data_IF_430679383440
#
_entry.id   IF_430679383440
#
_cell.length_a   1.000
_cell.length_b   1.000
_cell.length_c   1.000
_cell.angle_alpha   90.00
_cell.angle_beta   90.00
_cell.angle_gamma   90.00
#
_symmetry.space_group_name_H-M   'P 1'
#
loop_
_entity.id
_entity.type
_entity.pdbx_description
1 polymer ?
#
# COMPACT_ATOMS: atom_id res chain seq x y z
N UNK A 1 -0.72 16.07 13.21
CA UNK A 1 0.99 16.23 13.79
C UNK A 1 1.50 16.63 12.16
N UNK A 2 1.31 16.27 11.15
CA UNK A 2 2.25 16.25 10.08
C UNK A 2 2.01 18.19 9.28
N UNK A 3 1.11 18.82 9.78
CA UNK A 3 1.02 20.08 9.38
C UNK A 3 1.84 21.37 9.91
N UNK A 4 2.27 20.82 11.33
CA UNK A 4 2.37 22.04 12.38
C UNK A 4 4.29 21.70 12.97
N UNK A 5 4.69 20.68 12.38
CA UNK A 5 6.14 20.09 12.71
C UNK A 5 7.20 19.93 11.44
N UNK A 6 8.41 20.88 11.44
CA UNK A 6 9.06 20.60 11.16
C UNK A 6 10.08 19.02 10.75
N UNK A 7 9.84 18.73 12.12
CA UNK A 7 10.69 16.96 12.36
C UNK A 7 9.34 16.49 13.10
N UNK A 8 9.61 15.46 13.15
CA UNK A 8 8.73 14.67 13.97
C UNK A 8 9.55 13.36 14.45
N UNK A 9 9.61 12.71 15.77
CA UNK A 9 10.00 11.70 15.72
C UNK A 9 8.79 10.39 16.07
N UNK A 10 9.11 9.61 15.38
CA UNK A 10 7.80 7.69 15.72
C UNK A 10 9.05 7.28 17.06
N UNK A 11 8.09 7.12 18.30
CA UNK A 11 8.64 6.32 19.22
C UNK A 11 7.27 4.92 19.20
N UNK A 12 8.57 3.61 19.69
CA UNK A 12 7.25 2.72 20.16
C UNK A 12 8.19 1.81 20.93
N UNK A 13 7.40 1.79 22.93
CA UNK A 13 7.76 0.88 23.18
C UNK A 13 9.04 1.67 23.61
N UNK A 14 9.28 2.78 23.91
CA UNK A 14 10.12 3.86 24.34
C UNK A 14 11.17 4.25 23.14
N UNK A 15 11.73 2.91 22.01
CA UNK A 15 12.33 3.28 21.44
C UNK A 15 12.27 3.81 20.15
N UNK A 16 13.07 4.49 19.25
CA UNK A 16 12.87 5.42 18.31
C UNK A 16 13.11 4.56 16.91
N UNK A 17 11.93 4.85 16.41
CA UNK A 17 11.78 4.05 14.92
C UNK A 17 12.29 4.87 13.70
N UNK A 18 11.70 6.11 13.85
CA UNK A 18 12.06 6.97 12.98
C UNK A 18 12.27 8.49 12.95
N UNK A 19 12.93 9.02 12.69
CA UNK A 19 12.96 10.61 13.05
C UNK A 19 13.45 11.12 11.18
N UNK A 20 12.64 12.10 11.11
CA UNK A 20 12.57 13.34 9.60
C UNK A 20 11.27 14.60 9.65
N UNK A 21 11.96 15.23 8.88
CA UNK A 21 10.56 15.86 8.08
C UNK A 21 9.61 15.19 7.88
N UNK A 22 8.13 15.58 8.16
CA UNK A 22 6.69 15.12 7.93
C UNK A 22 6.32 14.22 6.84
N UNK A 23 6.86 14.66 5.18
CA UNK A 23 6.81 14.58 4.11
C UNK A 23 7.66 13.09 3.78
N UNK A 24 9.25 13.34 4.26
CA UNK A 24 10.15 12.03 4.57
C UNK A 24 9.55 10.61 5.24
N UNK A 25 8.79 10.99 6.17
CA UNK A 25 7.78 9.98 6.89
C UNK A 25 6.76 8.93 6.17
N UNK A 26 5.85 10.00 5.48
CA UNK A 26 5.13 10.10 4.69
C UNK A 26 5.62 8.90 3.71
N UNK A 27 6.57 9.95 2.71
CA UNK A 27 6.91 9.19 1.64
C UNK A 27 7.83 7.47 1.39
N UNK A 28 9.03 7.80 2.86
CA UNK A 28 9.91 6.81 3.19
C UNK A 28 10.11 6.57 4.53
N UNK A 29 9.08 5.50 4.38
CA UNK A 29 8.85 5.45 6.57
C UNK A 29 9.88 4.03 6.17
N UNK A 30 10.59 3.69 7.30
CA UNK A 30 11.44 2.76 7.49
C UNK A 30 10.76 1.41 7.91
N UNK A 31 9.80 1.09 7.93
CA UNK A 31 9.15 -0.30 8.61
C UNK A 31 7.54 0.46 8.56
N UNK A 32 7.12 -1.24 8.86
CA UNK A 32 5.28 -0.93 9.04
C UNK A 32 4.74 -0.28 10.08
N UNK A 33 5.33 0.01 10.80
CA UNK A 33 5.01 0.71 12.39
C UNK A 33 5.09 2.34 11.43
N UNK A 34 5.82 2.53 10.95
CA UNK A 34 6.01 4.40 10.82
C UNK A 34 5.21 4.61 9.93
N UNK A 35 5.20 3.68 8.68
CA UNK A 35 3.88 3.46 7.77
C UNK A 35 2.58 3.90 7.96
N UNK A 36 2.21 2.86 8.83
CA UNK A 36 0.48 2.98 9.08
C UNK A 36 0.21 4.00 10.30
N UNK A 37 1.49 4.31 11.33
CA UNK A 37 1.41 5.65 12.06
C UNK A 37 1.52 6.65 11.61
N UNK A 38 1.65 6.79 9.89
CA UNK A 38 1.76 8.01 9.35
C UNK A 38 0.58 8.25 8.65
N UNK A 39 -0.43 9.09 8.17
CA UNK A 39 -1.36 9.12 7.74
C UNK A 39 -2.90 8.73 8.04
N UNK A 40 -3.70 9.34 7.63
CA UNK A 40 -5.25 8.75 8.17
C UNK A 40 -5.65 8.93 7.03
N UNK A 41 -6.54 7.90 6.48
CA UNK A 41 -6.72 6.30 7.62
C UNK A 41 -5.15 5.75 7.18
N UNK A 42 -4.66 4.91 7.89
CA UNK A 42 -3.68 4.17 7.57
C UNK A 42 -3.23 3.35 6.33
N UNK A 43 -1.91 3.18 5.96
CA UNK A 43 -1.82 2.32 4.66
C UNK A 43 -2.36 1.47 4.99
N UNK A 44 -2.52 0.32 3.31
CA UNK A 44 -3.26 -0.64 3.36
C UNK A 44 -1.45 -1.66 3.29
N UNK A 45 -1.44 -2.85 4.22
CA UNK A 45 -0.50 -3.74 3.76
C UNK A 45 -0.99 -5.08 3.20
N UNK A 46 -0.76 -5.19 2.16
CA UNK A 46 -1.24 -6.34 1.33
C UNK A 46 0.13 -7.85 1.18
N UNK A 47 -0.16 -8.38 2.13
CA UNK A 47 0.05 -9.79 2.28
C UNK A 47 0.79 -10.67 0.87
N UNK A 48 1.98 -10.93 0.67
CA UNK A 48 2.05 -11.87 -0.48
C UNK A 48 3.45 -12.45 -0.64
N UNK A 49 3.69 -13.06 -1.73
CA UNK A 49 5.01 -13.64 -2.10
C UNK A 49 5.97 -13.43 -2.83
N UNK A 50 7.00 -12.88 -3.47
CA UNK A 50 7.73 -12.37 -4.45
C UNK A 50 7.77 -13.90 -5.45
N UNK A 51 7.32 -13.87 -6.34
CA UNK A 51 7.09 -14.72 -7.65
C UNK A 51 7.83 -15.09 -8.62
N UNK A 52 8.51 -14.23 -8.82
CA UNK A 52 9.35 -13.29 -10.02
C UNK A 52 10.52 -12.21 -9.87
N UNK A 53 10.96 -12.07 -10.75
CA UNK A 53 12.02 -11.25 -10.47
C UNK A 53 12.06 -10.77 -12.57
N UNK A 54 11.07 -10.48 -13.25
CA UNK A 54 11.20 -9.87 -14.52
C UNK A 54 11.53 -8.55 -15.04
N UNK A 55 12.11 -8.60 -16.03
CA UNK A 55 13.08 -7.70 -16.63
C UNK A 55 12.22 -6.85 -17.91
N UNK A 56 11.46 -5.77 -17.88
CA UNK A 56 10.47 -5.09 -19.31
C UNK A 56 11.22 -3.68 -19.98
N UNK A 57 11.87 -3.39 -20.93
CA UNK A 57 12.03 -2.44 -21.25
C UNK A 57 13.65 -1.77 -20.38
N UNK A 58 14.28 -2.49 -19.97
CA UNK A 58 15.67 -2.33 -19.07
C UNK A 58 15.02 -1.89 -17.90
N UNK A 59 14.29 -2.17 -17.15
CA UNK A 59 13.51 -1.97 -16.01
C UNK A 59 13.32 -3.41 -15.33
N UNK A 60 14.19 -3.70 -13.83
CA UNK A 60 13.84 -4.76 -12.98
C UNK A 60 12.49 -4.81 -12.10
N UNK A 61 11.93 -5.82 -12.03
CA UNK A 61 10.56 -5.47 -11.45
C UNK A 61 10.24 -6.59 -9.96
N UNK A 62 9.57 -6.50 -9.19
CA UNK A 62 9.71 -7.50 -8.19
C UNK A 62 8.06 -7.60 -8.57
N UNK A 63 8.46 -9.15 -8.80
CA UNK A 63 7.02 -9.48 -9.19
C UNK A 63 6.32 -10.28 -7.77
N UNK A 64 5.56 -9.56 -7.46
CA UNK A 64 4.56 -10.25 -6.13
C UNK A 64 2.88 -10.92 -6.00
N UNK A 65 2.51 -12.24 -5.86
CA UNK A 65 1.60 -12.66 -6.02
C UNK A 65 0.70 -12.67 -4.27
N UNK A 66 -0.52 -11.56 -4.88
CA UNK A 66 -0.94 -11.15 -2.96
C UNK A 66 -1.74 -12.53 -2.50
N UNK A 67 -1.48 -12.83 -1.64
CA UNK A 67 -2.51 -13.77 -0.97
C UNK A 67 -3.74 -13.37 -0.47
N UNK A 68 -4.94 -13.91 -0.31
CA UNK A 68 -6.12 -13.06 -0.48
C UNK A 68 -7.14 -12.19 -1.57
N UNK A 69 -6.40 -12.25 -2.71
CA UNK A 69 -7.03 -11.58 -3.82
C UNK A 69 -6.83 -12.15 -5.34
N UNK A 70 -7.20 -13.48 -4.94
CA UNK A 70 -7.21 -14.47 -6.18
C UNK A 70 -6.31 -14.16 -6.89
N UNK A 71 -4.98 -14.69 -6.02
CA UNK A 71 -3.86 -14.84 -6.97
C UNK A 71 -3.33 -13.53 -7.47
N UNK A 72 -3.82 -12.22 -7.47
CA UNK A 72 -3.22 -11.06 -7.99
C UNK A 72 -2.14 -10.87 -8.14
N UNK A 73 -1.18 -10.57 -9.15
CA UNK A 73 -0.15 -10.55 -9.37
C UNK A 73 0.27 -8.84 -9.30
N UNK A 74 1.35 -8.32 -8.81
CA UNK A 74 1.63 -6.93 -8.75
C UNK A 74 2.90 -6.81 -9.04
N UNK A 75 3.84 -5.43 -9.99
CA UNK A 75 5.15 -5.92 -10.32
C UNK A 75 4.93 -4.32 -10.27
N UNK A 76 6.04 -4.56 -8.82
CA UNK A 76 6.81 -3.11 -8.65
C UNK A 76 8.21 -3.35 -9.09
N UNK A 77 7.92 -1.73 -9.83
CA UNK A 77 9.68 -1.29 -10.79
C UNK A 77 10.67 -1.49 -9.12
N UNK A 78 11.69 -1.84 -9.87
CA UNK A 78 12.80 -2.18 -8.95
C UNK A 78 14.36 -1.36 -9.47
N UNK A 79 14.87 -0.49 -8.54
CA UNK A 79 16.02 -0.52 -9.41
C UNK A 79 17.24 -0.82 -8.48
N UNK A 80 17.33 -1.50 -7.19
CA UNK A 80 17.75 -2.05 -6.16
C UNK A 80 18.31 -3.83 -6.96
N UNK A 81 18.49 -4.16 -5.40
CA UNK A 81 18.38 -5.88 -5.48
C UNK A 81 16.98 -6.73 -5.19
N UNK A 82 16.41 -7.01 -6.40
CA UNK A 82 14.94 -7.52 -6.11
C UNK A 82 15.09 -8.51 -5.33
N UNK A 83 14.32 -8.40 -4.23
CA UNK A 83 14.04 -10.23 -3.43
C UNK A 83 14.20 -11.78 -4.00
N UNK A 84 14.29 -12.68 -3.36
CA UNK A 84 14.43 -13.85 -4.01
C UNK A 84 13.13 -14.02 -4.09
N UNK A 85 12.79 -15.14 -4.79
CA UNK A 85 11.81 -15.90 -5.50
C UNK A 85 11.49 -16.75 -3.98
N UNK A 86 9.96 -16.47 -3.69
CA UNK A 86 9.92 -17.04 -2.13
C UNK A 86 9.65 -16.55 -1.18
N UNK A 87 9.95 -15.31 -0.99
CA UNK A 87 10.49 -14.11 0.18
C UNK A 87 9.08 -13.76 0.63
N UNK A 88 8.64 -13.76 1.51
CA UNK A 88 7.04 -13.43 2.00
C UNK A 88 7.16 -11.63 2.12
N UNK A 89 6.10 -11.00 1.71
CA UNK A 89 7.12 -9.77 1.69
C UNK A 89 5.17 -9.02 2.29
N UNK A 90 5.16 -7.59 2.54
CA UNK A 90 4.08 -6.94 2.32
C UNK A 90 4.28 -6.24 1.20
N UNK A 91 2.87 -5.23 0.43
CA UNK A 91 3.00 -4.38 -0.49
C UNK A 91 1.72 -2.89 0.38
N UNK A 92 2.82 -2.35 0.32
CA UNK A 92 2.10 -1.00 1.04
C UNK A 92 1.42 -0.26 0.07
N UNK A 93 0.10 0.13 0.33
CA UNK A 93 -0.72 0.63 -0.51
C UNK A 93 -1.24 1.60 0.54
N UNK A 94 -1.05 3.03 0.40
CA UNK A 94 -1.87 4.52 1.13
C UNK A 94 -2.95 4.27 0.70
N UNK A 95 -4.84 4.92 0.71
CA UNK A 95 -5.75 4.82 0.54
C UNK A 95 -5.78 5.84 -0.77
N UNK A 96 -5.05 6.99 -0.75
CA UNK A 96 -5.18 7.85 -1.42
C UNK A 96 -4.18 8.31 -2.96
N UNK A 97 -3.94 6.36 -2.72
CA UNK A 97 -3.09 5.93 -4.15
C UNK A 97 -3.87 5.41 -4.87
N UNK A 98 -4.88 4.96 -4.67
CA UNK A 98 -5.57 4.41 -5.77
C UNK A 98 -6.56 5.44 -6.78
N UNK A 99 -6.56 5.13 -8.18
CA UNK A 99 -6.71 5.92 -8.67
C UNK A 99 -6.98 5.10 -9.96
N UNK A 100 -7.87 5.56 -10.71
CA UNK A 100 -8.18 4.85 -12.22
C UNK A 100 -7.06 4.99 -12.89
N UNK A 101 -6.99 3.82 -13.91
CA UNK A 101 -5.97 3.54 -14.83
C UNK A 101 -4.90 3.02 -13.92
N UNK A 102 -4.56 3.03 -12.92
CA UNK A 102 -3.63 2.27 -12.12
C UNK A 102 -3.54 0.52 -12.65
N UNK A 103 -2.25 0.19 -12.89
CA UNK A 103 -1.12 -1.00 -13.31
C UNK A 103 -1.75 -2.21 -12.51
N UNK A 104 -2.09 -2.00 -11.45
CA UNK A 104 -2.33 -3.25 -10.50
C UNK A 104 -3.74 -3.35 -10.21
N UNK A 105 -4.51 -4.22 -10.46
CA UNK A 105 -5.74 -4.62 -10.06
C UNK A 105 -6.38 -5.41 -9.14
N UNK A 106 -7.18 -4.59 -7.81
CA UNK A 106 -7.61 -5.59 -6.85
C UNK A 106 -9.31 -5.63 -7.24
N UNK A 107 -9.29 -7.30 -7.54
CA UNK A 107 -11.08 -7.23 -6.91
C UNK A 107 -11.61 -7.23 -5.60
N UNK A 108 -12.69 -6.17 -5.76
CA UNK A 108 -12.65 -6.04 -3.95
C UNK A 108 -14.67 -5.86 -4.19
N UNK A 109 -15.50 -6.15 -2.97
CA UNK A 109 -15.89 -5.82 -3.00
C UNK A 109 -16.68 -5.02 -1.73
N UNK A 110 -17.29 -3.65 -2.24
CA UNK A 110 -17.60 -2.79 -1.11
C UNK A 110 -18.54 -3.07 0.07
N UNK A 111 -18.03 -3.28 1.35
CA UNK A 111 -18.70 -3.43 2.35
C UNK A 111 -19.30 -1.82 3.51
N UNK A 112 -18.67 -0.97 2.89
CA UNK A 112 -18.29 0.26 3.91
C UNK A 112 -18.59 1.48 2.80
N UNK A 113 -19.05 2.34 2.98
CA UNK A 113 -18.92 3.74 2.40
C UNK A 113 -18.80 5.32 3.49
N UNK A 114 -17.99 5.70 3.52
CA UNK A 114 -18.01 6.33 4.73
C UNK A 114 -17.46 7.95 3.87
N UNK A 115 -18.54 8.58 4.29
CA UNK A 115 -18.28 10.25 3.79
C UNK A 115 -18.06 11.19 4.87
N UNK A 116 -16.63 11.96 4.40
CA UNK A 116 -16.01 12.92 5.42
C UNK A 116 -15.69 14.06 4.14
N UNK A 117 -17.18 14.89 4.36
CA UNK A 117 -17.01 16.50 4.12
C UNK A 117 -16.82 16.00 2.24
N UNK A 118 -15.62 16.60 1.67
CA UNK A 118 -15.17 16.40 0.27
C UNK A 118 -14.57 15.22 -0.14
N UNK A 119 -14.61 14.32 1.06
CA UNK A 119 -13.63 12.72 1.07
C UNK A 119 -14.44 11.42 0.94
N UNK A 120 -14.52 10.55 0.36
CA UNK A 120 -15.50 9.26 0.30
C UNK A 120 -14.08 7.93 0.35
N UNK A 121 -14.25 7.94 1.79
CA UNK A 121 -13.24 6.18 1.69
C UNK A 121 -14.20 4.81 1.76
N UNK A 122 -13.87 4.18 0.95
CA UNK A 122 -14.07 3.02 0.78
C UNK A 122 -13.95 1.60 1.62
N UNK A 123 -14.26 1.08 2.25
CA UNK A 123 -13.84 0.09 3.11
C UNK A 123 -14.73 -1.17 2.07
N UNK A 124 -13.32 -1.77 1.30
CA UNK A 124 -13.46 -3.06 0.77
C UNK A 124 -12.80 -4.26 1.08
N UNK A 125 -13.32 -5.30 0.76
CA UNK A 125 -13.36 -6.87 1.00
C UNK A 125 -12.48 -7.95 -0.28
N UNK A 126 -11.75 -8.14 -0.33
CA UNK A 126 -11.14 -9.40 -0.90
C UNK A 126 -12.28 -10.57 -0.85
N UNK A 127 -12.35 -11.71 -1.77
CA UNK A 127 -12.97 -13.15 -1.78
C UNK A 127 -12.04 -13.66 -0.50
N UNK A 128 -11.37 -13.50 -0.31
CA UNK A 128 -10.50 -13.93 1.03
C UNK A 128 -9.96 -13.18 2.00
N UNK A 129 -11.07 -12.23 1.92
CA UNK A 129 -11.37 -11.61 3.55
C UNK A 129 -10.25 -11.15 3.94
N UNK A 130 -9.49 -10.26 2.75
CA UNK A 130 -8.88 -9.20 2.92
C UNK A 130 -9.32 -7.82 2.92
N UNK A 131 -9.04 -6.79 3.60
CA UNK A 131 -9.26 -5.90 3.94
C UNK A 131 -8.65 -5.03 3.32
N UNK A 132 -9.06 -3.94 2.53
CA UNK A 132 -8.83 -2.46 1.58
C UNK A 132 -9.18 -1.33 2.05
N UNK A 133 -8.66 -0.40 2.52
CA UNK A 133 -9.05 1.14 2.79
C UNK A 133 -8.83 1.69 1.52
N UNK A 134 -9.70 2.57 0.70
CA UNK A 134 -9.49 3.60 -0.82
C UNK A 134 -10.31 4.51 -0.44
N UNK A 135 -9.36 5.53 -0.58
CA UNK A 135 -10.20 7.13 -0.78
C UNK A 135 -10.67 7.14 -1.93
N UNK A 136 -11.86 7.23 -2.36
CA UNK A 136 -13.01 6.94 -3.53
C UNK A 136 -13.05 8.73 -4.35
N UNK A 137 -12.87 9.03 -5.23
CA UNK A 137 -12.91 10.18 -6.06
C UNK A 137 -14.75 9.85 -6.93
N UNK A 138 -15.20 8.61 -7.05
CA UNK A 138 -16.06 8.61 -7.43
C UNK A 138 -17.55 8.18 -6.21
N UNK A 139 -17.04 8.49 -5.21
CA UNK A 139 -17.76 7.94 -3.90
C UNK A 139 -19.37 7.68 -3.67
N UNK A 140 -20.09 8.90 -4.78
CA UNK A 140 -21.35 9.30 -4.29
C UNK A 140 -22.13 8.04 -5.38
N UNK A 141 -21.41 7.30 -6.39
CA UNK A 141 -21.65 6.63 -7.60
C UNK A 141 -22.08 5.22 -6.77
N UNK A 142 -20.94 5.15 -5.91
CA UNK A 142 -21.11 3.71 -5.07
C UNK A 142 -21.86 3.18 -4.05
N UNK A 143 -22.01 2.08 -4.45
CA UNK A 143 -22.77 1.05 -2.82
C UNK A 143 -22.48 0.08 -2.38
N UNK A 144 -22.98 -0.01 -1.25
CA UNK A 144 -22.39 -1.63 -0.25
C UNK A 144 -22.95 -2.31 -1.06
N UNK A 145 -22.22 -3.82 -1.07
CA UNK A 145 -22.32 -4.74 -1.43
C UNK A 145 -22.09 -4.57 -2.83
N UNK A 146 -20.92 -3.57 -3.77
CA UNK A 146 -21.01 -3.32 -5.36
C UNK A 146 -19.76 -4.05 -5.68
N UNK A 147 -19.71 -4.87 -6.62
CA UNK A 147 -17.98 -5.54 -6.72
C UNK A 147 -17.72 -4.34 -7.46
N UNK A 148 -15.97 -4.29 -7.32
CA UNK A 148 -15.49 -3.74 -8.41
C UNK A 148 -14.09 -3.56 -8.27
N UNK A 149 -13.03 -3.49 -9.56
CA UNK A 149 -12.03 -3.61 -9.62
C UNK A 149 -11.60 -1.93 -9.36
N UNK A 150 -10.12 -2.28 -7.93
CA UNK A 150 -9.94 -1.32 -7.55
C UNK A 150 -8.39 -1.23 -7.99
N UNK A 151 -7.94 -0.28 -8.25
CA UNK A 151 -6.75 -0.17 -9.42
C UNK A 151 -5.47 1.08 -8.16
N UNK A 152 -4.18 0.77 -8.49
CA UNK A 152 -3.59 1.60 -8.06
C UNK A 152 -1.98 1.23 -8.99
N UNK A 153 -1.60 2.61 -8.69
CA UNK A 153 -0.04 2.57 -9.53
C UNK A 153 1.19 2.14 -8.49
N UNK A 154 1.64 0.88 -9.13
CA UNK A 154 2.54 -0.07 -8.84
C UNK A 154 4.22 0.64 -8.57
N UNK A 155 3.94 1.76 -9.34
CA UNK A 155 5.30 2.52 -8.98
C UNK A 155 5.11 3.31 -7.63
N UNK A 156 3.69 3.31 -6.98
CA UNK A 156 3.72 4.08 -5.40
C UNK A 156 3.77 3.17 -4.34
N UNK A 157 3.71 2.15 -4.57
CA UNK A 157 3.89 1.04 -3.59
C UNK A 157 5.20 0.84 -3.05
N UNK A 158 5.14 0.64 -1.74
CA UNK A 158 6.32 0.01 -0.93
C UNK A 158 6.20 -1.30 -1.12
N UNK A 159 7.39 -1.75 -0.06
CA UNK A 159 7.83 -3.24 -0.26
C UNK A 159 7.98 -2.96 1.48
N UNK A 160 7.84 -4.29 2.01
CA UNK A 160 8.28 -4.25 3.48
C UNK A 160 8.51 -5.79 3.34
N UNK A 161 9.55 -6.16 4.27
CA UNK A 161 9.65 -7.86 5.13
C UNK A 161 8.67 -8.21 5.38
N UNK A 162 8.75 -9.22 5.71
CA UNK A 162 7.09 -9.90 6.60
C UNK A 162 7.60 -9.52 8.08
N UNK A 163 8.70 -9.38 8.67
CA UNK A 163 9.04 -8.51 9.97
C UNK A 163 8.82 -6.76 10.15
N UNK A 164 8.44 -6.34 9.35
CA UNK A 164 8.17 -5.37 8.72
C UNK A 164 8.88 -3.85 8.37
N UNK A 165 10.30 -4.13 8.20
CA UNK A 165 11.62 -3.74 7.74
C UNK A 165 11.61 -3.13 6.40
N UNK A 166 11.75 -2.01 6.32
CA UNK A 166 11.80 -1.60 4.77
C UNK A 166 12.66 -2.10 3.67
N UNK A 167 11.54 -2.64 2.57
CA UNK A 167 12.97 -3.38 1.15
C UNK A 167 12.92 -1.95 0.11
N UNK A 168 14.18 -1.58 0.12
CA UNK A 168 13.99 -0.08 -0.45
C UNK A 168 14.37 -0.65 -2.41
N UNK A 169 13.32 -0.15 -2.89
CA UNK A 169 13.50 -0.06 -4.39
C UNK A 169 15.05 0.52 -4.99
N UNK A 170 15.63 1.01 -4.11
CA UNK A 170 16.42 1.49 -4.89
C UNK A 170 17.59 1.71 -3.81
#
# INVERSE_FOLDING_TARGET
AMTLADKIVVLRAGVVEQVGAPLELYDNPANTFVAGFIGSPRMNFLEGTVTGQPRFNGTNYCEVTLNGFDNTVVNLPFAGTVPAVGTEVSVGVRPEHFQDGGDAVLPVTIDMLEHLGGETFMYARSSGDAMVVIESKHGRSLRSGQALEARFDAGKALLFHKDGQRIYAH
#
